data_IF_372226031371
#
_entry.id   IF_372226031371
#
_cell.length_a   1.000
_cell.length_b   1.000
_cell.length_c   1.000
_cell.angle_alpha   90.00
_cell.angle_beta   90.00
_cell.angle_gamma   90.00
#
_symmetry.space_group_name_H-M   'P 1'
#
loop_
_entity.id
_entity.type
_entity.pdbx_description
1 polymer ?
#
# COMPACT_ATOMS: atom_id res chain seq x y z
N UNK A 1 11.88 9.08 5.69
CA UNK A 1 12.15 7.85 6.51
C UNK A 1 13.69 7.17 5.50
N UNK A 2 13.58 6.88 3.87
CA UNK A 2 14.85 6.22 3.54
C UNK A 2 16.20 7.19 3.86
N UNK A 3 16.11 8.43 4.17
CA UNK A 3 17.09 9.38 4.51
C UNK A 3 17.46 9.07 5.79
N UNK A 4 16.58 9.07 6.43
CA UNK A 4 16.59 8.32 7.87
C UNK A 4 17.85 6.79 8.39
N UNK A 5 17.07 6.07 7.73
CA UNK A 5 17.17 4.65 7.71
C UNK A 5 19.21 4.56 6.64
N UNK A 6 19.66 5.91 6.22
CA UNK A 6 20.52 5.70 5.28
C UNK A 6 21.89 6.46 6.32
N UNK A 7 21.24 6.46 7.45
CA UNK A 7 22.12 7.36 8.18
C UNK A 7 22.49 6.25 9.56
N UNK A 8 21.91 5.11 9.67
CA UNK A 8 22.13 3.59 10.42
C UNK A 8 23.53 3.14 9.57
N UNK A 9 24.49 2.56 10.97
CA UNK A 9 25.64 2.65 10.26
C UNK A 9 25.58 0.88 9.71
N UNK A 10 24.32 0.37 10.34
CA UNK A 10 24.14 -1.28 9.99
C UNK A 10 23.17 -1.33 8.84
N UNK A 11 22.71 0.15 8.02
CA UNK A 11 22.09 -0.17 6.57
C UNK A 11 22.81 0.35 6.06
N UNK A 12 22.72 -0.75 4.52
CA UNK A 12 23.27 -0.82 3.43
C UNK A 12 21.94 -0.40 2.49
N UNK A 13 21.67 1.02 1.63
CA UNK A 13 20.57 1.15 0.65
C UNK A 13 21.45 0.60 -0.59
N UNK A 14 20.70 -0.07 -1.83
CA UNK A 14 21.11 -0.67 -2.91
C UNK A 14 19.79 -0.02 -3.56
N UNK A 15 20.15 0.53 -4.69
CA UNK A 15 19.24 0.66 -5.82
C UNK A 15 19.11 -0.29 -6.86
N UNK A 16 18.26 -0.92 -7.16
CA UNK A 16 18.41 -1.94 -8.08
C UNK A 16 16.64 -2.68 -8.09
N UNK A 17 16.35 -3.46 -9.21
CA UNK A 17 14.79 -3.84 -8.90
C UNK A 17 15.12 -5.80 -8.67
N UNK A 18 14.57 -5.71 -7.90
CA UNK A 18 14.76 -7.66 -7.46
C UNK A 18 13.33 -8.26 -8.58
N UNK A 19 14.12 -9.47 -9.13
CA UNK A 19 13.43 -10.24 -9.82
C UNK A 19 12.67 -11.42 -10.10
N UNK A 20 13.60 -12.19 -8.74
CA UNK A 20 13.00 -13.63 -8.07
C UNK A 20 14.01 -13.52 -6.72
N UNK A 21 13.29 -14.37 -6.02
CA UNK A 21 13.90 -15.28 -4.70
C UNK A 21 15.04 -16.11 -5.09
N UNK A 22 16.50 -16.12 -4.62
CA UNK A 22 16.90 -17.38 -4.88
C UNK A 22 16.46 -18.46 -3.60
N UNK A 23 15.89 -19.72 -4.44
CA UNK A 23 15.17 -20.86 -3.74
C UNK A 23 16.45 -22.15 -3.46
N UNK A 24 16.46 -22.44 -2.74
CA UNK A 24 17.55 -24.06 -2.83
C UNK A 24 16.79 -24.54 -1.66
N UNK A 25 16.54 -26.24 -2.07
CA UNK A 25 15.57 -27.21 -1.55
C UNK A 25 14.47 -26.61 -0.52
N UNK A 26 13.61 -26.10 -1.41
CA UNK A 26 12.60 -25.06 0.01
C UNK A 26 13.06 -24.21 0.33
N UNK A 27 14.20 -23.45 0.78
CA UNK A 27 14.72 -22.63 1.42
C UNK A 27 14.97 -21.15 0.77
N UNK A 28 14.66 -20.27 0.92
CA UNK A 28 15.27 -19.19 0.27
C UNK A 28 16.80 -18.36 1.17
N UNK A 29 17.03 -18.46 0.16
CA UNK A 29 18.55 -18.05 0.55
C UNK A 29 19.18 -16.50 0.29
N UNK A 30 18.28 -15.51 -0.39
CA UNK A 30 18.18 -14.26 -0.99
C UNK A 30 17.54 -13.69 -2.37
N UNK A 31 18.39 -13.10 -2.66
CA UNK A 31 17.52 -12.46 -4.39
C UNK A 31 18.63 -12.38 -5.27
N UNK A 32 17.74 -12.17 -6.13
CA UNK A 32 18.14 -12.23 -7.35
C UNK A 32 17.85 -10.51 -7.98
N UNK A 33 18.31 -9.53 -8.13
CA UNK A 33 18.10 -8.35 -8.72
C UNK A 33 18.94 -7.45 -9.62
N UNK A 34 18.32 -6.94 -10.52
CA UNK A 34 19.47 -5.85 -11.70
C UNK A 34 19.87 -4.71 -11.04
N UNK A 35 20.29 -3.79 -10.98
CA UNK A 35 20.64 -2.82 -10.67
C UNK A 35 20.18 -1.68 -11.91
N UNK A 36 20.79 -0.48 -11.40
CA UNK A 36 20.34 0.78 -12.34
C UNK A 36 20.90 0.33 -14.05
N UNK A 37 22.59 -0.29 -13.67
CA UNK A 37 22.96 -0.35 -14.93
C UNK A 37 22.56 -1.27 -15.89
N UNK A 38 21.03 -2.33 -15.66
CA UNK A 38 20.81 -3.46 -15.95
C UNK A 38 21.59 -4.76 -15.55
N UNK A 39 22.70 -4.63 -15.03
CA UNK A 39 23.03 -5.79 -14.46
C UNK A 39 22.91 -7.00 -13.15
N UNK A 40 22.96 -7.96 -14.17
CA UNK A 40 21.76 -9.26 -12.77
C UNK A 40 23.04 -9.65 -11.55
N UNK A 41 22.82 -9.29 -10.02
CA UNK A 41 23.15 -9.40 -9.16
C UNK A 41 22.51 -10.40 -8.50
N UNK A 42 23.17 -10.72 -7.82
CA UNK A 42 22.68 -11.41 -6.50
C UNK A 42 22.97 -11.22 -4.87
N UNK A 43 22.00 -11.23 -4.09
CA UNK A 43 22.32 -10.73 -2.79
C UNK A 43 21.67 -11.76 -1.90
N UNK A 44 22.70 -12.38 -0.90
CA UNK A 44 22.30 -13.46 0.17
C UNK A 44 22.18 -12.84 1.13
N UNK A 45 21.82 -13.53 2.33
CA UNK A 45 20.55 -13.25 3.26
C UNK A 45 20.60 -14.77 4.17
N UNK A 46 20.51 -14.98 5.24
CA UNK A 46 20.26 -16.07 6.13
C UNK A 46 17.95 -15.40 6.46
N UNK A 47 17.47 -14.31 6.19
CA UNK A 47 16.33 -13.89 6.32
C UNK A 47 16.20 -12.86 5.22
N UNK A 48 14.90 -13.05 4.31
CA UNK A 48 14.39 -12.01 3.02
C UNK A 48 13.14 -11.49 3.34
N UNK A 49 13.15 -10.41 3.80
CA UNK A 49 11.61 -9.58 4.04
C UNK A 49 10.79 -8.85 2.61
N UNK A 50 10.30 -9.78 2.72
CA UNK A 50 9.38 -8.84 0.66
C UNK A 50 8.77 -8.06 1.04
N UNK A 51 9.14 -6.59 0.68
CA UNK A 51 7.95 -6.01 1.32
C UNK A 51 7.47 -4.53 -0.24
N UNK A 52 7.76 -5.21 -1.39
CA UNK A 52 7.83 -4.55 -2.28
C UNK A 52 5.86 -3.82 -2.58
N UNK A 53 5.45 -4.45 -1.99
CA UNK A 53 3.83 -3.27 -2.14
C UNK A 53 2.83 -4.13 -3.01
N UNK A 54 1.66 -3.79 -3.20
CA UNK A 54 0.38 -3.87 -3.20
C UNK A 54 0.57 -4.72 -4.45
N UNK A 55 1.36 -4.26 -5.83
CA UNK A 55 1.87 -4.69 -6.96
C UNK A 55 2.55 -5.94 -6.85
N UNK A 56 3.52 -6.61 -5.70
CA UNK A 56 4.43 -7.45 -5.79
C UNK A 56 4.25 -8.35 -6.51
N UNK A 57 5.38 -9.03 -7.01
CA UNK A 57 5.80 -10.11 -8.37
C UNK A 57 6.07 -11.26 -7.12
N UNK A 58 6.94 -10.98 -6.07
CA UNK A 58 7.18 -12.03 -5.51
C UNK A 58 6.48 -12.68 -4.68
N UNK A 59 5.35 -12.55 -4.23
CA UNK A 59 4.25 -12.49 -2.91
C UNK A 59 4.09 -14.71 -3.73
N UNK A 60 3.70 -14.73 -4.73
CA UNK A 60 2.81 -16.00 -5.21
C UNK A 60 3.85 -16.74 -5.02
N UNK A 61 5.34 -16.66 -4.26
CA UNK A 61 6.23 -17.83 -3.67
C UNK A 61 5.67 -18.10 -2.22
N UNK A 62 5.06 -17.18 -1.72
CA UNK A 62 5.31 -17.20 -0.14
C UNK A 62 4.00 -17.11 0.14
N UNK A 63 2.82 -16.95 -0.51
CA UNK A 63 1.35 -16.62 -0.28
C UNK A 63 0.55 -18.05 -1.40
N UNK A 64 -1.13 -17.74 -0.93
CA UNK A 64 -2.07 -17.83 -1.84
C UNK A 64 -2.76 -16.70 -1.85
N UNK A 65 -2.18 -15.60 -3.01
CA UNK A 65 -3.02 -14.40 -3.13
C UNK A 65 -4.23 -14.35 -3.81
N UNK A 66 -5.48 -13.98 -3.22
CA UNK A 66 -6.70 -13.99 -3.54
C UNK A 66 -6.72 -12.17 -3.62
N UNK A 67 -6.40 -11.61 -4.58
CA UNK A 67 -6.87 -10.15 -5.01
C UNK A 67 -7.80 -9.78 -5.19
N UNK A 68 -8.61 -8.68 -5.01
CA UNK A 68 -10.08 -8.60 -5.92
C UNK A 68 -9.78 -6.92 -5.57
N UNK A 69 -10.21 -6.40 -6.81
CA UNK A 69 -10.27 -5.58 -7.01
C UNK A 69 -12.09 -4.69 -7.13
N UNK A 70 -12.51 -4.05 -5.89
CA UNK A 70 -13.92 -3.63 -5.61
C UNK A 70 -13.93 -2.80 -6.68
N UNK A 71 -13.14 -1.38 -6.67
CA UNK A 71 -13.44 -0.31 -6.82
C UNK A 71 -12.17 0.52 -7.21
N UNK A 72 -12.17 1.28 -7.88
CA UNK A 72 -10.77 2.73 -8.04
C UNK A 72 -10.92 4.09 -7.11
N UNK A 73 -9.82 4.51 -7.04
CA UNK A 73 -9.77 5.94 -6.29
C UNK A 73 -9.36 6.84 -7.32
N UNK A 74 -10.24 7.58 -7.97
CA UNK A 74 -10.39 8.83 -8.62
C UNK A 74 -9.42 10.38 -7.78
N UNK A 75 -8.31 10.20 -7.72
CA UNK A 75 -7.22 11.28 -6.81
C UNK A 75 -7.08 12.63 -8.03
N UNK A 76 -7.72 13.89 -7.27
CA UNK A 76 -7.28 15.08 -7.43
C UNK A 76 -6.79 15.87 -6.25
N UNK A 77 -6.13 17.16 -6.61
CA UNK A 77 -5.31 18.06 -5.98
C UNK A 77 -6.06 19.26 -6.07
N UNK A 78 -6.57 19.84 -4.73
CA UNK A 78 -7.79 21.02 -5.14
C UNK A 78 -6.28 22.27 -4.24
N UNK A 79 -6.70 23.24 -5.23
CA UNK A 79 -5.66 24.26 -4.41
C UNK A 79 -6.55 25.76 -3.79
N UNK A 80 -6.31 26.78 -3.54
CA UNK A 80 -7.06 27.67 -3.21
C UNK A 80 -8.53 27.33 -2.79
N UNK A 81 -8.78 26.49 -1.54
CA UNK A 81 -10.16 26.16 -1.57
C UNK A 81 -9.27 26.14 0.05
N UNK A 82 -10.60 26.04 1.21
CA UNK A 82 -10.23 25.66 2.11
C UNK A 82 -11.54 24.49 2.73
N UNK A 83 -10.80 23.42 3.68
CA UNK A 83 -12.33 22.55 4.35
C UNK A 83 -13.31 23.42 4.89
N UNK A 84 -14.44 22.70 5.36
CA UNK A 84 -15.62 22.85 6.10
C UNK A 84 -15.20 23.13 7.04
N UNK A 85 -14.16 22.47 8.29
CA UNK A 85 -13.72 21.94 9.44
C UNK A 85 -12.38 22.26 9.09
N UNK A 86 -11.72 22.83 9.91
CA UNK A 86 -10.25 22.96 9.94
C UNK A 86 -9.56 22.08 10.38
N UNK A 87 -9.10 21.45 10.33
CA UNK A 87 -7.46 20.13 10.92
C UNK A 87 -8.79 18.53 10.36
N UNK A 88 -9.44 18.55 10.24
CA UNK A 88 -10.77 17.71 9.78
C UNK A 88 -10.65 16.72 8.34
N UNK A 89 -10.34 15.59 8.30
CA UNK A 89 -10.70 14.99 7.14
C UNK A 89 -12.19 14.63 7.25
N UNK A 90 -12.57 14.88 5.84
CA UNK A 90 -13.94 14.97 5.62
C UNK A 90 -14.41 13.85 4.58
N UNK A 91 -15.54 12.99 4.99
CA UNK A 91 -15.79 12.03 4.22
C UNK A 91 -16.86 12.00 3.72
N UNK A 92 -17.49 12.35 2.45
CA UNK A 92 -19.09 12.99 1.90
C UNK A 92 -19.71 11.34 1.20
N UNK A 93 -20.91 11.27 1.87
CA UNK A 93 -21.78 9.90 1.36
C UNK A 93 -22.35 10.67 0.41
N UNK A 94 -21.36 10.07 -0.60
CA UNK A 94 -22.49 10.45 -2.19
C UNK A 94 -22.96 9.30 -2.49
N UNK A 95 -23.60 9.84 -3.72
CA UNK A 95 -23.80 8.46 -4.35
C UNK A 95 -23.36 8.20 -5.90
N UNK A 96 -22.67 7.60 -6.21
CA UNK A 96 -22.86 5.27 -5.50
C UNK A 96 -21.90 5.33 -4.54
N UNK A 97 -21.25 6.33 -4.03
CA UNK A 97 -19.85 5.87 -3.53
C UNK A 97 -19.32 7.08 -3.00
N UNK A 98 -18.13 6.63 -1.97
CA UNK A 98 -18.12 7.86 -0.52
C UNK A 98 -17.32 8.83 -1.52
N UNK A 99 -16.82 10.09 -1.04
CA UNK A 99 -15.42 10.96 -1.63
C UNK A 99 -14.87 11.80 -0.14
N UNK A 100 -13.55 11.42 -0.27
CA UNK A 100 -12.73 11.70 1.03
C UNK A 100 -12.23 12.95 0.42
N UNK A 101 -11.92 14.13 1.38
CA UNK A 101 -10.86 15.28 1.42
C UNK A 101 -10.20 15.03 2.43
N UNK A 102 -8.84 15.44 2.25
CA UNK A 102 -7.70 15.56 3.50
C UNK A 102 -7.10 17.11 3.05
N UNK A 103 -6.39 17.39 4.21
CA UNK A 103 -5.19 18.25 3.63
C UNK A 103 -3.65 17.51 3.42
N UNK A 104 -3.46 17.85 2.62
CA UNK A 104 -1.87 17.05 2.13
C UNK A 104 -0.65 18.44 2.71
N UNK A 105 -0.96 19.58 2.52
CA UNK A 105 -0.23 20.75 2.61
C UNK A 105 -1.01 22.03 3.66
N UNK A 106 -0.26 23.26 3.23
CA UNK A 106 -1.18 24.03 3.65
C UNK A 106 -1.62 25.13 2.60
N UNK A 107 -1.45 24.93 1.73
CA UNK A 107 -2.08 24.97 0.54
C UNK A 107 -2.96 24.25 -0.56
N UNK A 108 -2.60 22.77 -0.27
CA UNK A 108 -3.35 21.72 -1.35
C UNK A 108 -4.07 20.35 -0.39
N UNK A 109 -5.30 20.65 -0.91
CA UNK A 109 -6.25 19.63 -0.54
C UNK A 109 -6.48 18.04 -1.43
N UNK A 110 -5.64 17.19 -0.92
CA UNK A 110 -6.10 15.64 -1.72
C UNK A 110 -7.93 15.72 -1.71
N UNK A 111 -8.41 15.08 -2.47
CA UNK A 111 -9.71 14.43 -2.90
C UNK A 111 -9.44 13.27 -4.18
N UNK A 112 -10.09 12.55 -2.91
CA UNK A 112 -10.30 10.79 -3.65
C UNK A 112 -12.03 10.45 -3.77
N UNK A 113 -12.21 10.16 -4.88
CA UNK A 113 -13.74 10.20 -5.47
C UNK A 113 -13.60 8.36 -5.69
N UNK A 114 -14.26 7.29 -4.78
CA UNK A 114 -14.29 6.14 -5.25
C UNK A 114 -15.16 6.24 -6.27
N UNK A 115 -14.80 4.97 -7.45
CA UNK A 115 -15.83 5.31 -8.10
C UNK A 115 -16.07 3.19 -8.45
N UNK A 116 -17.17 2.63 -7.73
CA UNK A 116 -17.36 1.54 -7.77
C UNK A 116 -17.01 0.42 -9.35
N UNK A 117 -16.83 -0.72 -9.05
CA UNK A 117 -16.66 -1.66 -10.07
C UNK A 117 -15.05 -1.64 -10.71
N UNK A 118 -14.92 -2.53 -11.83
CA UNK A 118 -13.76 -2.61 -12.36
C UNK A 118 -13.24 -1.78 -13.60
N UNK A 119 -14.31 -1.38 -14.17
CA UNK A 119 -13.98 -0.03 -15.19
C UNK A 119 -14.43 1.28 -14.61
N UNK A 120 -13.27 1.97 -14.97
CA UNK A 120 -13.44 3.54 -14.41
C UNK A 120 -14.27 4.12 -16.10
N UNK A 121 -14.32 5.32 -15.96
CA UNK A 121 -14.34 6.10 -17.18
C UNK A 121 -12.83 6.80 -17.55
N UNK A 122 -13.19 6.58 -19.03
CA UNK A 122 -11.46 7.05 -18.96
C UNK A 122 -10.99 8.21 -19.11
N UNK A 123 -9.60 8.52 -18.56
CA UNK A 123 -9.17 9.52 -18.60
C UNK A 123 -8.63 10.32 -19.87
N UNK A 124 -8.10 9.69 -20.84
CA UNK A 124 -7.83 10.04 -21.99
C UNK A 124 -8.55 10.76 -22.71
N UNK A 125 -10.30 10.19 -23.34
CA UNK A 125 -11.18 10.63 -23.54
C UNK A 125 -12.27 11.65 -23.31
N UNK A 126 -11.35 12.21 -22.17
CA UNK A 126 -12.86 12.94 -20.93
C UNK A 126 -13.78 12.60 -20.40
N UNK A 127 -14.18 11.01 -20.88
CA UNK A 127 -15.29 10.68 -20.10
C UNK A 127 -15.20 10.88 -18.24
N UNK A 128 -13.88 10.36 -17.79
CA UNK A 128 -13.97 11.01 -16.41
C UNK A 128 -14.24 12.83 -15.65
N UNK A 129 -13.33 13.36 -16.93
CA UNK A 129 -13.57 14.86 -16.61
C UNK A 129 -15.12 14.91 -16.39
N UNK A 130 -16.33 14.47 -17.69
CA UNK A 130 -17.32 14.62 -17.51
C UNK A 130 -18.37 13.61 -16.40
N UNK A 131 -17.81 12.68 -15.94
CA UNK A 131 -18.48 11.74 -14.84
C UNK A 131 -17.94 12.49 -13.85
N UNK A 132 -17.00 13.10 -13.20
CA UNK A 132 -16.67 13.92 -11.88
C UNK A 132 -17.56 15.31 -12.06
N UNK A 133 -18.08 16.05 -13.46
CA UNK A 133 -18.71 17.08 -13.44
C UNK A 133 -20.02 17.26 -13.45
N UNK A 134 -20.51 15.98 -13.77
CA UNK A 134 -21.99 16.04 -13.79
C UNK A 134 -22.55 14.85 -12.86
N UNK A 135 -22.11 14.08 -12.20
CA UNK A 135 -21.99 12.84 -11.18
C UNK A 135 -21.89 13.39 -9.75
N UNK A 136 -20.79 13.82 -9.59
CA UNK A 136 -19.69 13.93 -8.42
C UNK A 136 -19.64 15.03 -8.06
N UNK A 137 -19.68 16.21 -8.97
CA UNK A 137 -19.55 17.92 -8.64
C UNK A 137 -20.95 18.68 -8.11
N UNK A 138 -22.13 17.78 -8.14
CA UNK A 138 -23.19 18.29 -7.61
C UNK A 138 -23.70 17.83 -6.42
N UNK A 139 -22.69 16.73 -5.63
CA UNK A 139 -22.43 16.29 -4.60
C UNK A 139 -21.37 16.82 -3.49
N UNK A 140 -20.71 17.91 -3.73
CA UNK A 140 -19.81 18.20 -3.78
C UNK A 140 -19.93 19.43 -2.75
N UNK A 141 -19.25 19.88 -1.20
CA UNK A 141 -19.94 21.09 -0.52
C UNK A 141 -19.24 22.25 -1.06
N UNK A 142 -20.54 23.33 -1.08
CA UNK A 142 -20.46 24.91 -2.19
C UNK A 142 -18.80 25.63 -1.69
N UNK A 143 -18.04 25.13 -0.47
CA UNK A 143 -16.95 25.71 -0.22
C UNK A 143 -15.84 25.12 -1.04
N UNK A 144 -16.05 24.35 -1.98
CA UNK A 144 -14.66 23.15 -2.39
C UNK A 144 -15.14 22.82 -4.29
N UNK A 145 -16.47 23.14 -4.64
CA UNK A 145 -17.41 22.90 -5.67
C UNK A 145 -16.29 23.87 -6.55
N UNK A 146 -15.66 24.99 -6.35
CA UNK A 146 -15.34 26.07 -7.57
C UNK A 146 -13.95 25.00 -7.64
N UNK A 147 -13.22 24.96 -7.01
CA UNK A 147 -12.08 24.52 -6.83
C UNK A 147 -11.99 22.97 -7.33
N UNK A 148 -13.04 21.99 -7.15
CA UNK A 148 -12.83 21.32 -7.73
C UNK A 148 -13.15 21.17 -9.54
N UNK A 149 -13.93 21.81 -9.61
CA UNK A 149 -14.39 22.06 -10.92
C UNK A 149 -12.94 22.97 -11.92
N UNK A 150 -12.10 23.46 -11.56
CA UNK A 150 -11.03 24.21 -11.72
C UNK A 150 -10.24 22.89 -11.77
N UNK A 151 -9.96 21.79 -11.20
CA UNK A 151 -8.60 20.92 -10.96
C UNK A 151 -9.48 19.40 -11.88
N UNK A 152 -10.52 19.52 -12.34
CA UNK A 152 -10.56 19.03 -13.21
C UNK A 152 -10.79 19.14 -14.67
N UNK A 153 -10.84 20.59 -14.75
CA UNK A 153 -10.76 21.26 -15.92
C UNK A 153 -9.11 21.52 -16.35
N UNK A 154 -8.19 21.35 -15.40
CA UNK A 154 -6.98 21.51 -15.96
C UNK A 154 -6.48 20.14 -16.11
N UNK A 155 -7.26 18.93 -15.86
CA UNK A 155 -6.83 17.57 -16.67
C UNK A 155 -5.89 17.24 -15.51
N UNK A 156 -5.47 17.10 -14.02
CA UNK A 156 -4.84 16.37 -13.60
C UNK A 156 -5.23 15.16 -12.73
N UNK A 157 -6.03 14.75 -13.27
CA UNK A 157 -6.35 13.50 -13.11
C UNK A 157 -5.45 12.12 -13.05
N UNK A 158 -5.80 11.89 -11.81
CA UNK A 158 -4.97 10.29 -11.77
C UNK A 158 -5.95 9.11 -10.99
N UNK A 159 -5.90 8.12 -10.98
CA UNK A 159 -6.75 6.47 -10.84
C UNK A 159 -5.75 5.84 -10.60
N UNK A 160 -6.16 5.16 -9.53
CA UNK A 160 -5.55 3.95 -8.73
C UNK A 160 -6.82 2.68 -8.39
N UNK A 161 -6.77 1.77 -8.56
CA UNK A 161 -7.34 0.60 -8.22
C UNK A 161 -6.98 0.15 -6.69
N UNK A 162 -8.34 0.39 -6.04
CA UNK A 162 -8.31 -0.16 -4.73
C UNK A 162 -8.59 -1.84 -4.95
N UNK A 163 -7.59 -2.26 -4.11
CA UNK A 163 -7.16 -3.64 -3.96
C UNK A 163 -7.64 -4.62 -2.87
N UNK A 164 -8.51 -5.67 -2.59
CA UNK A 164 -8.66 -6.40 -1.35
C UNK A 164 -7.72 -7.54 -1.48
N UNK A 165 -7.01 -8.23 -0.39
CA UNK A 165 -6.46 -9.10 -0.40
C UNK A 165 -6.05 -9.65 1.08
N UNK A 166 -6.96 -10.57 1.58
CA UNK A 166 -6.84 -11.53 3.11
C UNK A 166 -5.60 -12.39 3.01
N UNK A 167 -4.75 -11.69 4.38
CA UNK A 167 -3.37 -12.51 4.74
C UNK A 167 -3.19 -14.79 4.50
N UNK A 168 -2.73 -14.75 3.61
CA UNK A 168 -2.88 -16.03 3.33
C UNK A 168 -1.25 -16.88 3.20
N UNK A 169 -0.54 -16.64 4.42
CA UNK A 169 0.63 -16.88 4.24
C UNK A 169 1.36 -18.58 4.16
N UNK A 170 2.38 -18.95 3.15
CA UNK A 170 3.24 -20.04 3.39
C UNK A 170 4.00 -19.87 4.35
N UNK A 171 4.79 -20.53 5.31
CA UNK A 171 5.60 -20.94 6.03
C UNK A 171 6.46 -20.91 5.14
N UNK A 172 7.73 -20.00 4.87
CA UNK A 172 9.08 -20.60 3.74
C UNK A 172 10.38 -20.00 4.51
N UNK A 173 10.88 -20.99 4.49
CA UNK A 173 12.06 -20.82 5.82
C UNK A 173 12.97 -19.99 4.71
N UNK A 174 12.97 -18.96 5.08
CA UNK A 174 14.24 -18.20 5.05
C UNK A 174 14.14 -16.72 4.66
N UNK A 175 12.71 -16.73 4.47
CA UNK A 175 11.51 -15.42 3.60
C UNK A 175 10.36 -15.13 4.96
N UNK A 176 10.08 -13.98 4.29
CA UNK A 176 8.92 -13.40 5.13
C UNK A 176 8.15 -12.25 4.67
N UNK A 177 6.79 -12.21 3.64
CA UNK A 177 6.15 -11.17 3.61
C UNK A 177 5.22 -10.07 4.37
N UNK A 178 5.61 -9.22 3.95
CA UNK A 178 5.02 -7.58 4.68
C UNK A 178 4.20 -6.81 3.92
N UNK A 179 3.75 -5.93 4.44
CA UNK A 179 3.05 -5.01 4.07
C UNK A 179 2.04 -5.39 3.03
N UNK A 180 1.90 -4.21 1.91
CA UNK A 180 0.62 -4.36 0.97
C UNK A 180 0.79 -6.11 -0.02
N UNK A 181 2.00 -6.29 -0.08
CA UNK A 181 2.67 -7.46 -0.46
C UNK A 181 1.91 -8.77 0.13
N UNK A 182 1.56 -8.44 1.37
CA UNK A 182 0.72 -9.47 2.04
C UNK A 182 -0.22 -9.56 2.67
N UNK A 183 -0.94 -8.50 3.18
CA UNK A 183 -2.44 -8.14 2.97
C UNK A 183 -2.84 -6.99 2.58
N UNK A 184 -3.78 -6.50 2.29
CA UNK A 184 -4.27 -5.11 1.54
C UNK A 184 -5.61 -5.49 1.74
N UNK A 185 -6.32 -4.25 2.29
CA UNK A 185 -7.51 -3.61 2.18
C UNK A 185 -7.79 -2.16 1.53
N UNK A 186 -9.41 -2.07 1.88
CA UNK A 186 -9.93 -0.82 1.31
C UNK A 186 -9.40 0.23 1.06
N UNK A 187 -8.50 0.93 0.77
CA UNK A 187 -8.03 2.29 0.70
C UNK A 187 -8.92 3.57 2.16
N UNK A 188 -10.11 3.50 1.94
CA UNK A 188 -10.98 4.25 2.54
C UNK A 188 -11.11 4.68 4.06
N UNK A 189 -10.61 3.61 5.07
CA UNK A 189 -9.79 4.02 6.18
C UNK A 189 -8.59 4.02 6.07
N UNK A 190 -7.97 4.41 5.43
CA UNK A 190 -6.01 4.82 5.34
C UNK A 190 -5.44 4.23 6.35
N UNK A 191 -6.04 2.88 6.46
CA UNK A 191 -5.38 1.89 7.55
C UNK A 191 -4.02 1.33 7.00
N UNK A 192 -3.79 1.10 5.82
CA UNK A 192 -2.89 0.27 5.14
C UNK A 192 -1.30 0.52 5.69
N UNK A 193 -0.70 1.93 5.89
CA UNK A 193 0.16 2.60 6.93
C UNK A 193 0.26 2.25 8.23
N UNK A 194 -0.96 2.10 8.91
CA UNK A 194 -0.73 1.74 10.27
C UNK A 194 -0.86 0.39 10.64
N UNK A 195 -1.49 -0.52 9.94
CA UNK A 195 -0.81 -2.23 9.58
C UNK A 195 0.60 -2.34 9.70
N UNK A 196 1.21 -1.97 8.43
CA UNK A 196 2.39 -2.17 7.95
C UNK A 196 3.78 -1.51 9.15
N UNK A 197 3.37 -0.41 9.92
CA UNK A 197 3.96 0.10 11.17
C UNK A 197 3.89 -0.81 11.97
N UNK A 198 2.34 -0.94 12.58
CA UNK A 198 2.07 -2.24 13.54
C UNK A 198 3.08 -3.64 13.25
N UNK A 199 3.32 -4.13 12.28
CA UNK A 199 3.81 -5.25 11.69
C UNK A 199 5.20 -5.05 11.94
N UNK A 200 5.96 -3.78 11.50
CA UNK A 200 7.56 -3.76 11.77
C UNK A 200 7.18 -3.73 13.25
N UNK A 201 6.59 -3.16 14.20
CA UNK A 201 6.97 -3.09 15.88
C UNK A 201 6.85 -4.53 16.54
N UNK A 202 5.79 -5.34 15.58
CA UNK A 202 5.94 -6.89 16.17
C UNK A 202 7.26 -7.31 15.27
N UNK A 203 7.58 -7.74 14.56
CA UNK A 203 8.52 -7.84 13.39
C UNK A 203 9.94 -7.43 14.56
N UNK A 204 10.39 -6.81 15.15
CA UNK A 204 11.15 -5.75 15.72
C UNK A 204 11.25 -6.59 16.98
N UNK A 205 10.32 -6.77 17.50
CA UNK A 205 9.87 -7.29 18.75
C UNK A 205 10.51 -9.02 19.03
N UNK A 206 10.16 -9.62 17.56
CA UNK A 206 10.22 -11.05 17.90
C UNK A 206 12.15 -11.35 16.96
N UNK A 207 12.39 -10.28 16.14
CA UNK A 207 13.93 -10.73 16.16
C UNK A 207 14.80 -10.42 16.77
N UNK A 208 14.24 -8.91 17.80
CA UNK A 208 15.46 -8.75 18.69
C UNK A 208 16.33 -9.49 19.97
N UNK A 209 15.70 -10.77 20.37
CA UNK A 209 16.39 -11.69 20.95
C UNK A 209 17.34 -12.87 20.43
N UNK A 210 16.80 -12.69 18.84
CA UNK A 210 17.77 -13.41 18.02
C UNK A 210 19.21 -13.18 17.82
N UNK A 211 20.02 -13.89 18.26
CA UNK A 211 21.30 -14.14 17.92
C UNK A 211 22.01 -14.40 16.62
N UNK A 212 21.16 -15.59 16.46
CA UNK A 212 21.53 -16.15 15.14
C UNK A 212 20.22 -16.29 14.35
N UNK A 213 20.38 -16.08 12.86
CA UNK A 213 19.46 -16.59 12.27
C UNK A 213 19.73 -17.58 10.92
N UNK A 214 21.14 -18.55 10.95
CA UNK A 214 21.62 -19.26 9.66
C UNK A 214 20.29 -20.67 9.97
N UNK A 215 19.94 -20.93 10.91
CA UNK A 215 18.67 -22.20 11.29
C UNK A 215 17.71 -21.43 10.55
N UNK A 216 17.43 -21.61 9.02
CA UNK A 216 15.73 -21.16 8.53
C UNK A 216 14.80 -22.16 8.86
N UNK A 217 14.83 -23.29 9.39
CA UNK A 217 13.73 -23.70 9.63
C UNK A 217 13.11 -23.76 10.77
N UNK A 218 14.22 -23.35 12.25
CA UNK A 218 13.81 -22.85 13.55
C UNK A 218 13.39 -21.44 13.39
N UNK A 219 14.00 -20.90 12.33
CA UNK A 219 13.91 -19.04 12.61
C UNK A 219 12.03 -19.36 11.98
N UNK A 220 11.94 -20.14 10.71
CA UNK A 220 10.70 -20.15 10.16
C UNK A 220 9.64 -20.12 11.50
N UNK A 221 9.74 -21.56 11.93
CA UNK A 221 8.97 -21.72 12.81
C UNK A 221 8.68 -20.74 14.24
N UNK A 222 9.93 -20.12 14.65
CA UNK A 222 9.47 -18.98 15.37
C UNK A 222 8.99 -17.93 15.02
N UNK A 223 8.86 -17.79 13.49
CA UNK A 223 8.29 -16.54 13.06
C UNK A 223 6.81 -16.43 12.88
N UNK A 224 6.21 -17.69 12.47
CA UNK A 224 4.96 -18.41 12.44
C UNK A 224 4.09 -17.56 13.38
N UNK A 225 4.82 -17.00 14.52
CA UNK A 225 4.42 -16.03 15.79
C UNK A 225 3.83 -15.00 15.31
N UNK A 226 4.42 -14.26 14.25
CA UNK A 226 4.06 -13.30 13.72
C UNK A 226 2.54 -12.92 13.28
N UNK A 227 2.35 -14.16 12.52
CA UNK A 227 1.04 -14.42 12.08
C UNK A 227 -0.07 -14.39 12.92
N UNK A 228 0.17 -15.08 14.29
CA UNK A 228 -0.87 -14.45 15.60
C UNK A 228 -0.62 -13.45 15.96
N UNK A 229 0.42 -12.73 16.19
CA UNK A 229 0.65 -11.56 16.99
C UNK A 229 -0.09 -10.48 16.10
N UNK A 230 0.21 -10.15 15.17
CA UNK A 230 -0.69 -9.23 14.18
C UNK A 230 -2.21 -9.01 14.21
N UNK A 231 -2.79 -10.19 14.33
CA UNK A 231 -4.07 -9.99 14.25
C UNK A 231 -5.05 -9.09 14.70
N UNK A 232 -4.92 -8.80 15.91
CA UNK A 232 -5.11 -7.63 16.99
C UNK A 232 -5.48 -6.35 15.99
N UNK A 233 -4.61 -5.74 15.53
CA UNK A 233 -4.52 -4.56 14.56
C UNK A 233 -5.10 -4.96 13.43
N UNK A 234 -4.66 -5.59 12.63
CA UNK A 234 -4.80 -6.09 11.24
C UNK A 234 -6.17 -6.17 11.27
N UNK A 235 -6.77 -7.24 11.81
CA UNK A 235 -8.22 -8.25 11.58
C UNK A 235 -8.96 -6.49 11.86
N UNK A 236 -8.97 -5.77 12.52
CA UNK A 236 -9.70 -4.81 12.76
C UNK A 236 -9.85 -3.58 12.21
N UNK A 237 -8.72 -3.45 11.50
CA UNK A 237 -8.61 -2.61 10.39
C UNK A 237 -9.20 -3.20 9.09
N UNK A 238 -9.07 -4.35 8.81
CA UNK A 238 -8.88 -5.54 7.76
C UNK A 238 -10.76 -5.19 7.52
N UNK A 239 -11.49 -5.60 8.76
CA UNK A 239 -13.04 -5.73 9.17
C UNK A 239 -13.67 -4.32 8.72
N UNK A 240 -13.01 -3.22 9.71
CA UNK A 240 -13.84 -1.89 9.30
C UNK A 240 -13.28 -1.43 7.77
N UNK A 241 -12.48 -1.87 7.06
CA UNK A 241 -12.47 -2.04 5.73
C UNK A 241 -12.72 -2.56 4.69
N UNK A 242 -13.37 -3.49 5.05
CA UNK A 242 -14.27 -4.11 3.91
C UNK A 242 -15.49 -4.08 3.48
#
# INVERSE_FOLDING_TARGET
>A
MREKAATLPNVQLEQGTVTSLLEENGTIKGVQYKTKTGEEMNAYAPLTIVCDGCFSNLRRNLCSPKVEVPSSFVGLILENCQLPHANHGHVILADPSPILFYPISSTEIRCLVDVPGQKVPSVSNGQMATYLKTVVAPQIPPELHDAFIATVDKGKIRTMSNRSMPAAPHPTPGALLMGDAFNMRHPLTGGGMTVALSDIVVLRNLLRPLTDMNDASTLCKYLESFYTLRKPVASTINTLAG
#
